data_IF_656690629869
#
_entry.id   IF_656690629869
#
_cell.length_a   1.000
_cell.length_b   1.000
_cell.length_c   1.000
_cell.angle_alpha   90.00
_cell.angle_beta   90.00
_cell.angle_gamma   90.00
#
_symmetry.space_group_name_H-M   'P 1'
#
loop_
_entity.id
_entity.type
_entity.pdbx_description
1 polymer ?
#
# COMPACT_ATOMS: atom_id res chain seq x y z
N UNK A 1 4.91 -20.71 0.69
CA UNK A 1 5.62 -20.04 1.47
C UNK A 1 4.76 -19.17 2.28
N UNK A 2 3.60 -19.44 3.11
CA UNK A 2 2.37 -19.07 3.26
C UNK A 2 2.16 -18.75 5.12
N UNK A 3 3.27 -18.12 5.47
CA UNK A 3 3.28 -18.15 7.29
C UNK A 3 3.79 -16.52 7.83
N UNK A 4 2.63 -15.49 6.61
CA UNK A 4 2.30 -14.34 7.54
C UNK A 4 1.29 -14.12 7.32
N UNK A 5 0.16 -14.60 8.75
CA UNK A 5 -1.15 -14.14 8.37
C UNK A 5 -1.51 -13.07 7.75
N UNK A 6 -2.56 -13.11 6.99
CA UNK A 6 -3.01 -11.70 6.64
C UNK A 6 -3.57 -10.58 7.61
N UNK A 7 -2.88 -10.18 8.46
CA UNK A 7 -3.15 -9.22 9.88
C UNK A 7 -2.55 -8.44 9.66
N UNK A 8 -2.20 -7.14 10.45
CA UNK A 8 -2.00 -5.66 10.55
C UNK A 8 -0.76 -6.15 11.56
N UNK A 9 0.77 -6.09 11.04
CA UNK A 9 1.61 -6.17 11.96
C UNK A 9 2.71 -4.69 12.01
N UNK A 10 3.41 -4.96 13.25
CA UNK A 10 4.70 -3.94 13.28
C UNK A 10 5.47 -3.42 12.06
N UNK A 11 4.99 -2.51 11.86
CA UNK A 11 5.26 -1.07 12.00
C UNK A 11 3.95 -0.42 11.65
N UNK A 12 2.95 -1.26 10.60
CA UNK A 12 2.08 -1.46 9.78
C UNK A 12 0.44 -0.79 10.40
N UNK A 13 0.83 -1.40 11.66
CA UNK A 13 -0.08 -0.75 12.89
C UNK A 13 -0.22 -0.17 13.31
N UNK A 14 0.65 1.15 13.46
CA UNK A 14 0.84 2.49 13.74
C UNK A 14 -0.19 3.24 12.93
N UNK A 15 -0.66 4.65 14.59
CA UNK A 15 -1.72 5.74 14.11
C UNK A 15 -1.44 6.95 13.39
N UNK A 16 -0.48 6.84 13.02
CA UNK A 16 0.36 8.41 12.75
C UNK A 16 1.27 7.87 11.13
N UNK A 17 1.09 6.70 10.87
CA UNK A 17 1.54 6.51 9.47
C UNK A 17 0.19 5.98 8.29
N UNK A 18 1.02 6.22 7.12
CA UNK A 18 -0.39 5.66 5.90
C UNK A 18 0.36 4.28 5.62
N UNK A 19 -0.89 3.49 6.26
CA UNK A 19 -0.50 1.90 5.97
C UNK A 19 -1.20 1.44 4.35
N UNK A 20 -0.59 0.89 3.76
CA UNK A 20 -0.36 0.46 2.26
C UNK A 20 -1.35 -1.03 2.17
N UNK A 21 -2.51 -1.39 1.83
CA UNK A 21 -2.27 -2.60 1.34
C UNK A 21 -2.42 -3.21 -0.52
N UNK A 22 -2.67 -4.61 -0.75
CA UNK A 22 -2.41 -4.60 -1.69
C UNK A 22 -3.43 -4.94 -2.81
N UNK A 23 -3.68 -5.31 -4.02
CA UNK A 23 -5.05 -5.18 -4.68
C UNK A 23 -3.98 -5.90 -6.08
N UNK A 24 -4.63 -6.66 -6.67
CA UNK A 24 -4.62 -7.44 -8.08
C UNK A 24 -4.94 -5.87 -9.42
N UNK A 25 -4.43 -5.95 -10.33
CA UNK A 25 -5.25 -5.69 -11.41
C UNK A 25 -6.84 -5.00 -11.85
N UNK A 26 -7.73 -6.11 -11.19
CA UNK A 26 -8.86 -6.48 -10.90
C UNK A 26 -9.16 -5.89 -10.31
N UNK A 27 -8.53 -5.03 -9.54
CA UNK A 27 -8.92 -4.13 -7.78
C UNK A 27 -9.67 -5.72 -6.89
N UNK A 28 -9.18 -6.93 -7.05
CA UNK A 28 -9.64 -7.69 -5.94
C UNK A 28 -8.05 -7.65 -4.89
N UNK A 29 -8.75 -7.38 -3.70
CA UNK A 29 -7.90 -7.64 -2.76
C UNK A 29 -7.29 -8.51 -2.66
N UNK A 30 -5.46 -8.75 -2.78
CA UNK A 30 -4.84 -9.62 -2.69
C UNK A 30 -5.07 -10.45 -1.22
N UNK A 31 -5.07 -11.81 -1.73
CA UNK A 31 -4.61 -13.15 -0.56
C UNK A 31 -3.85 -12.88 0.59
N UNK A 32 -2.91 -12.16 -0.03
CA UNK A 32 -1.56 -12.01 0.77
C UNK A 32 -1.39 -11.03 1.80
N UNK A 33 -2.17 -10.17 1.41
CA UNK A 33 -2.31 -8.68 1.86
C UNK A 33 -3.09 -8.74 3.11
N UNK A 34 -2.18 -7.71 4.64
CA UNK A 34 -2.36 -7.78 5.97
C UNK A 34 -4.16 -7.02 5.77
N UNK A 35 -5.04 -7.96 6.33
CA UNK A 35 -5.84 -7.01 6.84
C UNK A 35 -6.68 -6.68 8.19
N UNK A 36 -7.03 -5.82 8.66
CA UNK A 36 -6.95 -5.09 9.67
C UNK A 36 -8.45 -6.09 10.40
N UNK A 37 -8.45 -5.40 11.62
CA UNK A 37 -8.27 -4.27 12.38
C UNK A 37 -7.09 -4.26 13.23
N UNK A 38 -6.04 -3.50 13.49
CA UNK A 38 -5.17 -4.25 14.02
C UNK A 38 -5.48 -4.43 15.89
N UNK A 39 -4.74 -4.35 16.71
CA UNK A 39 -4.96 -5.69 18.03
C UNK A 39 -6.05 -4.43 18.67
N UNK A 40 -5.31 -3.36 18.19
CA UNK A 40 -6.16 -2.25 19.69
C UNK A 40 -7.50 -1.63 18.96
N UNK A 41 -7.82 -2.57 17.60
CA UNK A 41 -9.11 -1.90 16.86
C UNK A 41 -9.39 -0.83 15.79
N UNK A 42 -8.16 -0.37 15.60
CA UNK A 42 -8.15 0.58 14.53
C UNK A 42 -8.54 -0.19 13.04
N UNK A 43 -8.91 0.64 12.13
CA UNK A 43 -8.88 0.61 11.00
C UNK A 43 -7.73 0.76 10.16
N UNK A 44 -7.27 -0.46 9.28
CA UNK A 44 -6.24 -0.41 8.43
C UNK A 44 -6.36 -1.73 7.51
N UNK A 45 -5.58 -1.76 6.44
CA UNK A 45 -4.50 -0.56 6.13
C UNK A 45 -5.58 0.44 5.95
N UNK A 46 -4.88 1.59 5.40
CA UNK A 46 -5.65 2.92 5.12
C UNK A 46 -6.30 3.06 3.37
N UNK A 47 -5.13 2.88 2.83
CA UNK A 47 -5.29 2.60 1.19
C UNK A 47 -4.91 1.20 0.67
N UNK A 48 -5.47 0.88 -0.45
CA UNK A 48 -4.72 0.04 -1.32
C UNK A 48 -4.12 0.31 -2.47
N UNK A 49 -2.79 -0.30 -3.07
CA UNK A 49 -2.27 0.02 -4.28
C UNK A 49 -2.09 -1.21 -5.14
N UNK A 50 -1.73 -1.33 -6.52
CA UNK A 50 -1.61 -2.31 -7.25
C UNK A 50 0.11 -3.33 -6.65
N UNK A 51 -0.45 -4.32 -6.11
CA UNK A 51 0.96 -5.11 -5.45
C UNK A 51 1.11 -6.35 -5.93
N UNK A 52 0.14 -7.06 -6.42
CA UNK A 52 0.07 -8.36 -7.34
C UNK A 52 0.34 -8.15 -8.65
N UNK A 53 1.24 -9.08 -8.99
CA UNK A 53 1.35 -9.28 -10.82
C UNK A 53 2.08 -7.72 -10.96
N UNK A 54 2.37 -7.53 -9.88
CA UNK A 54 3.26 -5.71 -9.88
C UNK A 54 4.55 -6.23 -11.14
N UNK A 55 4.63 -5.37 -12.10
CA UNK A 55 5.89 -5.24 -13.22
C UNK A 55 7.24 -4.82 -12.85
N UNK A 56 8.14 -5.54 -12.46
CA UNK A 56 9.23 -4.77 -12.26
C UNK A 56 10.40 -5.09 -12.50
N UNK A 57 11.72 -4.33 -12.86
CA UNK A 57 12.71 -4.85 -13.19
C UNK A 57 13.99 -5.97 -12.69
N UNK A 58 14.20 -6.71 -13.78
CA UNK A 58 14.38 -7.89 -13.23
C UNK A 58 15.93 -8.43 -14.13
N UNK A 59 16.78 -8.06 -13.20
CA UNK A 59 18.36 -8.05 -14.36
C UNK A 59 18.44 -9.60 -14.63
N UNK A 60 18.19 -10.68 -14.22
CA UNK A 60 17.96 -12.14 -14.05
C UNK A 60 17.08 -12.13 -15.50
N UNK A 61 16.12 -11.80 -15.91
CA UNK A 61 15.02 -12.26 -16.98
C UNK A 61 15.23 -12.11 -17.74
N UNK A 62 15.25 -12.45 -18.86
CA UNK A 62 15.67 -12.49 -20.33
C UNK A 62 14.80 -11.08 -20.79
N UNK A 63 13.46 -11.19 -20.59
CA UNK A 63 12.85 -9.70 -20.82
C UNK A 63 13.14 -8.73 -20.00
N UNK A 64 14.26 -8.76 -18.97
CA UNK A 64 14.77 -7.22 -18.72
C UNK A 64 13.79 -6.83 -17.17
N UNK A 65 12.30 -8.07 -17.25
CA UNK A 65 10.98 -7.52 -16.34
C UNK A 65 10.68 -8.68 -15.77
N UNK A 66 9.68 -8.84 -14.75
CA UNK A 66 9.40 -9.89 -14.33
C UNK A 66 8.14 -9.67 -13.07
N UNK A 67 7.14 -10.05 -12.72
CA UNK A 67 5.92 -9.95 -12.50
C UNK A 67 6.30 -10.57 -10.93
N UNK A 68 6.03 -9.64 -9.91
CA UNK A 68 6.20 -9.82 -8.50
C UNK A 68 4.94 -9.55 -7.89
N UNK A 69 4.81 -10.15 -6.72
CA UNK A 69 3.68 -9.76 -5.36
C UNK A 69 4.17 -9.61 -4.31
N UNK A 70 3.41 -8.33 -3.89
CA UNK A 70 4.27 -7.77 -2.73
C UNK A 70 3.15 -6.44 -2.05
N UNK A 71 3.18 -6.32 -0.90
CA UNK A 71 2.14 -5.00 -0.39
C UNK A 71 3.79 -4.12 -0.42
N UNK A 72 5.15 -4.45 -0.69
CA UNK A 72 6.36 -3.64 -0.81
C UNK A 72 6.27 -3.19 -2.32
N UNK A 73 5.09 -3.40 -3.10
CA UNK A 73 4.92 -2.90 -4.63
C UNK A 73 3.99 -2.14 -4.72
N UNK A 74 2.99 -1.71 -3.39
CA UNK A 74 1.99 -0.58 -3.23
C UNK A 74 2.46 0.05 -2.51
N UNK A 75 3.40 -0.03 -1.38
CA UNK A 75 3.60 0.83 -0.90
C UNK A 75 4.89 2.61 -1.58
N UNK A 76 5.77 1.95 -2.80
CA UNK A 76 6.18 3.11 -2.97
C UNK A 76 5.43 3.55 -4.46
N UNK A 77 4.38 2.90 -4.95
CA UNK A 77 2.91 3.49 -5.68
C UNK A 77 2.64 4.92 -5.22
N UNK A 78 2.07 4.50 -3.75
CA UNK A 78 1.37 5.33 -2.58
C UNK A 78 2.04 6.60 -2.55
N UNK A 79 4.12 5.91 -1.82
CA UNK A 79 4.68 6.97 -1.94
C UNK A 79 4.94 8.14 -2.87
N UNK A 80 4.86 7.70 -4.07
CA UNK A 80 4.83 8.60 -5.37
C UNK A 80 3.94 9.57 -5.68
N UNK A 81 2.81 8.79 -5.09
CA UNK A 81 1.73 9.95 -5.76
C UNK A 81 1.41 10.97 -4.17
N UNK A 82 2.09 9.82 -2.70
CA UNK A 82 2.29 11.31 -1.27
C UNK A 82 3.08 12.24 -2.15
N UNK A 83 4.63 12.13 -2.86
CA UNK A 83 5.76 12.81 -3.17
C UNK A 83 4.52 13.87 -4.00
N UNK A 84 4.46 13.72 -4.98
CA UNK A 84 3.49 14.46 -5.97
C UNK A 84 2.39 15.16 -5.47
N UNK A 85 1.56 15.27 -4.42
CA UNK A 85 0.55 15.41 -4.22
C UNK A 85 1.05 16.64 -2.64
N UNK A 86 2.35 16.09 -2.12
CA UNK A 86 2.41 17.30 -1.03
C UNK A 86 3.59 17.63 -1.76
N UNK A 87 3.87 17.87 -2.59
CA UNK A 87 4.99 18.98 -3.36
C UNK A 87 3.69 20.02 -4.39
N UNK A 88 2.69 19.76 -4.56
CA UNK A 88 1.91 20.97 -4.78
C UNK A 88 0.94 21.30 -3.23
N UNK A 89 1.19 21.10 -2.32
CA UNK A 89 0.51 21.08 -1.26
C UNK A 89 1.62 21.33 -0.13
N UNK A 90 3.01 22.30 -0.02
CA UNK A 90 4.00 22.68 0.82
C UNK A 90 3.50 22.51 2.26
N UNK A 91 2.34 23.98 2.62
CA UNK A 91 2.04 24.01 4.02
C UNK A 91 1.25 22.99 4.60
N UNK A 92 1.35 21.83 3.75
CA UNK A 92 0.00 21.05 4.25
C UNK A 92 0.92 20.15 5.62
N UNK A 93 0.58 19.59 6.91
CA UNK A 93 1.34 18.30 7.49
C UNK A 93 0.83 17.25 6.98
N UNK A 94 1.87 16.33 7.52
CA UNK A 94 1.58 14.98 7.12
C UNK A 94 0.06 14.26 7.49
N UNK A 95 -0.20 14.75 8.43
CA UNK A 95 -1.74 14.12 8.91
C UNK A 95 -2.63 15.04 7.92
N UNK A 96 -2.24 16.13 7.27
CA UNK A 96 -3.75 16.45 6.83
C UNK A 96 -3.51 15.75 5.53
N UNK A 97 -2.18 15.30 4.80
CA UNK A 97 -1.74 14.70 3.55
C UNK A 97 -2.45 13.44 3.69
N UNK A 98 -1.84 12.62 4.43
CA UNK A 98 -2.96 11.33 4.86
C UNK A 98 -4.31 10.94 5.13
N UNK A 99 -5.30 12.21 5.72
CA UNK A 99 -6.46 12.70 5.83
C UNK A 99 -7.03 12.55 3.91
N UNK A 100 -6.43 14.07 3.90
CA UNK A 100 -6.80 13.45 2.33
C UNK A 100 -6.66 12.87 1.47
N UNK A 101 -5.53 11.90 1.11
CA UNK A 101 -5.62 10.66 0.52
C UNK A 101 -6.37 9.93 1.13
N UNK A 102 -6.86 9.83 2.21
CA UNK A 102 -7.61 8.68 2.59
C UNK A 102 -9.08 9.17 2.30
N UNK A 103 -9.42 9.98 2.42
CA UNK A 103 -10.79 10.65 1.96
C UNK A 103 -10.84 10.64 0.75
N UNK A 104 -9.88 10.49 -0.59
CA UNK A 104 -9.91 10.28 -2.15
C UNK A 104 -9.87 9.00 -2.55
N UNK A 105 -9.45 8.18 -1.86
CA UNK A 105 -9.74 6.48 -2.13
C UNK A 105 -10.80 6.31 -2.95
N UNK A 106 -10.69 5.40 -4.06
CA UNK A 106 -12.15 4.72 -4.83
C UNK A 106 -12.44 3.67 -3.76
N UNK A 107 -13.61 3.72 -3.28
CA UNK A 107 -14.75 2.84 -2.68
C UNK A 107 -14.88 1.87 -3.84
N UNK A 108 -14.02 0.60 -3.27
CA UNK A 108 -14.07 -0.66 -4.50
C UNK A 108 -14.99 -1.81 -3.81
#
# INVERSE_FOLDING_TARGET
NSSWGGWISAPADADSILTVGSVNNGQNYSSFSGKGPTIDGRVKPDLVAVGSGTITADVFSTSGVSANNGTSFSAPIIAGLVAGFWQAHPGLTAMQVINALKASGSNI
#
